data_IF_770194275202
#
_entry.id   IF_770194275202
#
_cell.length_a   1.000
_cell.length_b   1.000
_cell.length_c   1.000
_cell.angle_alpha   90.00
_cell.angle_beta   90.00
_cell.angle_gamma   90.00
#
_symmetry.space_group_name_H-M   'P 1'
#
loop_
_entity.id
_entity.type
_entity.pdbx_description
1 polymer ?
#
# COMPACT_ATOMS: atom_id res chain seq x y z
N UNK A 1 -22.18 31.21 -57.92
CA UNK A 1 -22.64 32.76 -56.57
C UNK A 1 -22.28 32.29 -55.41
N UNK A 2 -21.09 32.66 -54.96
CA UNK A 2 -20.54 34.44 -54.53
C UNK A 2 -21.43 34.66 -53.96
N UNK A 3 -21.48 35.24 -52.21
CA UNK A 3 -20.89 36.46 -51.82
C UNK A 3 -20.39 35.23 -50.13
N UNK A 4 -19.27 36.32 -49.50
CA UNK A 4 -19.04 37.42 -48.96
C UNK A 4 -19.64 38.09 -48.08
N UNK A 5 -19.07 38.37 -46.71
CA UNK A 5 -18.36 38.25 -45.60
C UNK A 5 -18.61 39.08 -44.40
N UNK A 6 -18.41 38.68 -43.08
CA UNK A 6 -17.35 39.78 -42.40
C UNK A 6 -17.12 39.30 -41.43
N UNK A 7 -15.77 38.56 -40.91
CA UNK A 7 -14.83 39.78 -40.18
C UNK A 7 -14.99 40.63 -39.35
N UNK A 8 -14.36 39.95 -38.01
CA UNK A 8 -13.61 41.02 -37.14
C UNK A 8 -12.68 40.31 -35.90
N UNK A 9 -11.23 40.02 -36.18
CA UNK A 9 -10.57 41.48 -35.90
C UNK A 9 -10.45 41.65 -34.32
N UNK A 10 -9.76 40.52 -33.34
CA UNK A 10 -8.88 41.17 -32.58
C UNK A 10 -6.90 41.01 -32.83
N UNK A 11 -6.25 41.71 -32.26
CA UNK A 11 -5.05 42.29 -32.28
C UNK A 11 -3.80 40.82 -31.67
N UNK A 12 -2.88 41.00 -32.59
CA UNK A 12 -1.31 40.44 -32.26
C UNK A 12 -0.61 41.28 -30.97
N UNK A 13 -0.28 40.78 -29.55
CA UNK A 13 0.18 41.50 -28.87
C UNK A 13 1.73 40.84 -28.60
N UNK A 14 2.66 41.93 -29.02
CA UNK A 14 3.87 41.97 -29.31
C UNK A 14 4.88 41.35 -27.91
N UNK A 15 5.57 40.65 -27.64
CA UNK A 15 6.83 40.43 -27.03
C UNK A 15 8.05 40.47 -27.35
N UNK A 16 9.19 41.02 -26.85
CA UNK A 16 10.47 40.69 -27.31
C UNK A 16 10.92 40.97 -25.83
N UNK A 17 12.56 40.65 -26.04
CA UNK A 17 13.24 40.30 -24.75
C UNK A 17 13.23 39.11 -23.93
N UNK A 18 14.42 38.20 -24.31
CA UNK A 18 15.44 37.97 -23.54
C UNK A 18 15.71 38.07 -21.92
N UNK A 19 16.14 37.37 -21.24
CA UNK A 19 17.12 36.12 -21.30
C UNK A 19 16.93 35.32 -20.08
N UNK A 20 17.99 34.30 -19.76
CA UNK A 20 18.83 33.90 -19.99
C UNK A 20 18.39 31.97 -20.33
N UNK A 21 19.50 31.12 -20.99
CA UNK A 21 19.66 29.89 -21.07
C UNK A 21 21.15 29.36 -20.34
N UNK A 22 21.43 28.63 -19.67
CA UNK A 22 22.72 28.42 -19.09
C UNK A 22 22.84 27.18 -20.39
N UNK A 23 23.87 26.82 -20.44
CA UNK A 23 23.97 25.46 -21.40
C UNK A 23 24.85 24.59 -20.72
N UNK A 24 24.75 23.35 -20.33
CA UNK A 24 25.68 22.10 -20.64
C UNK A 24 26.55 22.21 -19.61
N UNK A 25 26.82 21.13 -18.67
CA UNK A 25 28.18 20.50 -18.46
C UNK A 25 27.96 19.21 -18.90
N UNK A 26 28.86 18.90 -19.86
CA UNK A 26 29.19 17.54 -20.48
C UNK A 26 30.42 17.02 -19.24
N UNK A 27 30.21 15.73 -18.97
CA UNK A 27 31.19 15.01 -18.46
C UNK A 27 31.88 14.13 -19.01
N UNK A 28 32.65 14.04 -19.96
CA UNK A 28 33.33 12.80 -20.37
C UNK A 28 34.54 12.68 -20.81
N UNK A 29 35.37 11.30 -19.40
CA UNK A 29 36.98 11.27 -19.77
C UNK A 29 36.77 10.19 -18.42
N UNK A 30 36.63 8.72 -19.02
CA UNK A 30 37.75 7.67 -19.03
C UNK A 30 38.74 7.67 -18.05
N UNK A 31 38.51 7.20 -16.21
CA UNK A 31 39.53 6.44 -15.69
C UNK A 31 39.44 4.87 -16.05
N UNK A 32 40.53 4.48 -16.76
CA UNK A 32 40.78 2.74 -17.32
C UNK A 32 41.35 2.50 -15.50
N UNK A 33 40.65 0.77 -15.03
CA UNK A 33 41.03 0.71 -13.62
C UNK A 33 42.42 0.59 -13.01
N UNK A 34 42.17 -0.17 -12.01
CA UNK A 34 43.35 -0.99 -11.21
C UNK A 34 43.14 -1.37 -9.94
N UNK A 35 43.03 -2.45 -9.80
CA UNK A 35 42.44 -3.14 -8.34
C UNK A 35 41.69 -2.52 -7.30
N UNK A 36 40.30 -3.28 -6.71
CA UNK A 36 40.28 -2.92 -5.51
C UNK A 36 40.88 -4.27 -4.69
N UNK A 37 41.18 -3.64 -3.33
CA UNK A 37 41.65 -4.26 -2.15
C UNK A 37 41.67 -3.61 -0.90
N UNK A 38 41.06 -4.13 0.23
CA UNK A 38 41.13 -3.96 1.19
C UNK A 38 41.45 -2.38 2.31
N UNK A 39 40.69 -1.99 3.11
CA UNK A 39 41.41 -0.72 4.09
C UNK A 39 40.52 -0.65 4.94
N UNK A 40 40.10 -1.65 6.37
CA UNK A 40 39.36 -1.13 7.12
C UNK A 40 39.74 -0.17 7.49
N UNK A 41 39.03 1.41 7.45
CA UNK A 41 39.69 2.79 8.69
C UNK A 41 38.06 3.29 8.81
N UNK A 42 37.85 3.04 10.97
CA UNK A 42 36.87 3.69 11.26
C UNK A 42 37.60 5.52 11.23
N UNK A 43 36.39 6.25 10.37
CA UNK A 43 35.98 7.53 10.45
C UNK A 43 35.50 8.23 11.62
N UNK A 44 35.26 8.85 12.40
CA UNK A 44 34.94 9.37 13.56
C UNK A 44 34.57 10.53 12.94
N UNK A 45 33.66 11.40 12.60
CA UNK A 45 33.73 12.99 12.47
C UNK A 45 33.08 13.44 13.01
N UNK A 46 33.18 14.47 13.64
CA UNK A 46 32.16 15.91 14.54
C UNK A 46 31.60 16.30 13.44
N UNK A 47 30.41 16.59 13.81
CA UNK A 47 29.59 17.45 13.39
C UNK A 47 28.58 18.11 14.00
N UNK A 48 28.51 19.60 14.20
CA UNK A 48 27.96 20.68 15.20
C UNK A 48 26.65 20.52 14.76
N UNK A 49 25.53 20.39 15.65
CA UNK A 49 24.28 20.48 15.93
C UNK A 49 24.13 21.74 16.17
N UNK A 50 23.76 22.45 15.07
CA UNK A 50 23.20 24.40 15.61
C UNK A 50 21.48 24.28 15.97
N UNK A 51 21.05 24.92 16.81
CA UNK A 51 19.49 25.11 16.94
C UNK A 51 18.54 24.24 18.05
N UNK A 52 18.83 24.67 18.92
CA UNK A 52 17.65 24.89 20.30
C UNK A 52 17.81 25.19 21.64
N UNK A 53 17.60 25.95 21.88
CA UNK A 53 18.23 26.47 23.33
C UNK A 53 16.96 26.34 24.54
N UNK A 54 17.11 25.21 24.89
CA UNK A 54 15.50 25.32 26.17
C UNK A 54 16.50 25.33 27.73
N UNK A 55 15.89 26.62 28.09
CA UNK A 55 16.22 27.18 28.93
C UNK A 55 15.50 26.61 30.27
N UNK A 56 16.27 25.94 30.75
CA UNK A 56 15.81 24.77 32.05
C UNK A 56 16.10 25.71 33.43
N UNK A 57 14.55 26.05 34.10
CA UNK A 57 15.26 27.28 35.29
C UNK A 57 14.62 26.81 36.83
N UNK A 58 15.76 26.32 37.33
CA UNK A 58 15.67 25.57 39.22
C UNK A 58 15.62 27.10 40.21
N UNK A 59 14.18 27.06 40.24
CA UNK A 59 14.10 27.86 41.73
C UNK A 59 13.03 28.75 41.61
N UNK A 60 11.91 28.03 42.18
CA UNK A 60 10.83 28.73 43.15
C UNK A 60 9.50 27.55 44.10
N UNK A 61 9.99 27.56 45.54
CA UNK A 61 8.72 26.95 46.17
C UNK A 61 7.91 27.78 46.22
N UNK A 62 7.02 27.45 46.15
CA UNK A 62 5.57 27.36 47.16
C UNK A 62 4.43 27.21 47.27
N UNK A 63 3.74 26.70 48.24
CA UNK A 63 2.09 26.31 48.19
C UNK A 63 1.12 26.67 46.86
N UNK A 64 0.81 25.54 46.86
CA UNK A 64 -0.83 25.29 46.42
C UNK A 64 -1.83 24.52 47.58
N UNK A 65 -2.92 25.36 48.26
CA UNK A 65 -4.12 24.68 48.99
C UNK A 65 -4.92 23.85 48.55
N UNK A 66 -5.10 23.59 49.87
CA UNK A 66 -5.80 21.98 50.05
C UNK A 66 -7.47 22.18 49.39
N UNK A 67 -8.10 20.94 48.82
CA UNK A 67 -9.44 20.61 48.98
C UNK A 67 -9.93 19.37 48.47
N UNK A 68 -9.79 18.27 48.96
CA UNK A 68 -10.88 17.14 49.35
C UNK A 68 -10.84 16.20 48.32
N UNK A 69 -10.32 15.13 48.86
CA UNK A 69 -10.96 13.94 48.70
C UNK A 69 -12.04 13.00 48.48
N UNK A 70 -12.68 11.98 47.81
CA UNK A 70 -12.21 11.13 48.01
C UNK A 70 -11.93 9.63 47.21
N UNK A 71 -10.53 9.20 46.44
CA UNK A 71 -9.78 7.90 47.27
C UNK A 71 -10.12 6.73 46.22
N UNK A 72 -9.40 6.34 45.13
CA UNK A 72 -9.24 5.02 44.49
C UNK A 72 -7.60 5.00 45.44
N UNK A 73 -7.33 4.22 46.57
CA UNK A 73 -6.00 4.10 46.61
C UNK A 73 -5.82 2.61 46.16
N UNK A 74 -4.49 3.16 44.97
CA UNK A 74 -3.91 1.49 44.62
C UNK A 74 -2.24 1.87 45.42
N UNK A 75 -1.89 1.30 46.21
CA UNK A 75 -0.68 0.94 47.32
C UNK A 75 0.42 0.65 46.45
N UNK A 76 1.21 1.40 46.34
CA UNK A 76 2.45 1.16 45.97
C UNK A 76 3.34 0.19 46.69
N UNK A 77 3.38 -0.80 46.94
CA UNK A 77 4.44 -1.28 47.60
C UNK A 77 4.30 -3.36 47.78
N UNK A 78 3.82 -3.88 46.72
CA UNK A 78 3.84 -4.95 46.93
C UNK A 78 4.97 -5.84 45.82
N UNK A 79 6.21 -5.23 45.50
CA UNK A 79 7.22 -5.49 44.97
C UNK A 79 8.54 -6.06 45.76
N UNK A 80 8.15 -6.18 46.76
CA UNK A 80 9.44 -6.84 47.07
C UNK A 80 9.53 -8.41 48.24
N UNK A 81 8.51 -9.21 48.02
CA UNK A 81 8.40 -10.67 49.07
C UNK A 81 9.48 -11.83 48.57
N UNK A 82 10.40 -12.31 49.36
CA UNK A 82 11.04 -13.35 48.86
C UNK A 82 10.62 -14.73 48.92
N UNK A 83 10.47 -15.91 48.05
CA UNK A 83 10.54 -17.17 48.05
C UNK A 83 10.71 -18.08 48.99
N UNK A 84 9.92 -18.54 49.93
CA UNK A 84 10.23 -20.01 50.58
C UNK A 84 11.25 -20.58 50.28
N UNK A 85 11.86 -21.44 51.17
CA UNK A 85 13.30 -22.03 50.42
C UNK A 85 11.95 -24.02 50.30
N UNK A 86 12.96 -24.54 49.39
CA UNK A 86 12.40 -26.33 49.28
C UNK A 86 13.33 -26.97 49.47
N UNK A 87 12.76 -27.63 50.75
CA UNK A 87 13.39 -28.81 51.58
C UNK A 87 13.13 -30.19 50.49
N UNK A 88 14.13 -30.98 50.57
CA UNK A 88 14.51 -31.98 49.30
C UNK A 88 13.95 -33.22 50.04
N UNK A 89 13.58 -34.04 48.99
CA UNK A 89 13.31 -35.52 48.98
C UNK A 89 12.82 -36.09 50.09
N UNK A 90 11.75 -36.79 50.27
CA UNK A 90 11.94 -39.09 50.91
C UNK A 90 11.24 -39.67 49.33
N UNK A 91 11.64 -40.62 49.55
CA UNK A 91 11.77 -41.40 48.23
C UNK A 91 9.78 -42.38 48.46
N UNK A 92 8.94 -42.64 47.70
CA UNK A 92 7.96 -43.85 47.76
C UNK A 92 8.07 -44.29 46.30
N UNK A 93 8.11 -45.79 46.37
CA UNK A 93 8.17 -46.77 44.88
C UNK A 93 6.91 -46.32 43.76
N UNK A 94 7.40 -46.75 42.93
CA UNK A 94 6.33 -46.67 41.73
C UNK A 94 4.77 -48.35 41.98
N UNK A 95 3.80 -47.52 41.38
CA UNK A 95 2.83 -48.65 41.28
C UNK A 95 2.46 -48.15 40.59
N UNK A 96 2.54 -48.92 38.66
CA UNK A 96 1.49 -48.47 37.54
C UNK A 96 -0.05 -48.29 38.00
N UNK A 97 -0.61 -47.29 37.82
CA UNK A 97 -1.97 -47.68 37.15
C UNK A 97 -2.51 -46.92 35.88
N UNK A 98 -2.60 -47.82 34.63
CA UNK A 98 -2.95 -46.80 33.07
C UNK A 98 -4.45 -46.41 33.34
N UNK A 99 -4.44 -44.85 32.39
CA UNK A 99 -4.95 -44.21 32.54
C UNK A 99 -5.14 -43.04 31.65
N UNK A 100 -5.24 -43.65 30.38
CA UNK A 100 -5.89 -42.21 29.28
C UNK A 100 -6.49 -41.01 29.62
N UNK A 101 -6.22 -39.93 29.96
CA UNK A 101 -7.18 -38.67 30.19
C UNK A 101 -7.73 -38.82 28.71
N UNK A 102 -9.63 -38.79 29.24
CA UNK A 102 -10.28 -38.98 27.71
C UNK A 102 -10.11 -37.08 26.97
N UNK A 103 -9.40 -36.51 27.47
CA UNK A 103 -9.58 -35.29 26.90
C UNK A 103 -9.19 -35.01 25.71
N UNK A 104 -8.59 -35.92 24.88
CA UNK A 104 -8.25 -36.04 23.43
C UNK A 104 -8.95 -36.66 22.13
N UNK A 105 -10.48 -37.15 22.53
CA UNK A 105 -11.00 -37.46 21.97
C UNK A 105 -12.34 -36.55 21.12
N UNK A 106 -11.29 -36.07 19.44
CA UNK A 106 -11.66 -34.71 19.07
C UNK A 106 -11.57 -34.15 17.78
N UNK A 107 -10.15 -35.30 16.99
CA UNK A 107 -10.13 -34.18 16.03
C UNK A 107 -10.88 -35.06 14.75
N UNK A 108 -12.15 -34.37 14.86
CA UNK A 108 -13.10 -34.62 13.77
C UNK A 108 -12.39 -34.04 12.05
N UNK A 109 -12.48 -35.20 11.40
CA UNK A 109 -11.84 -35.75 10.34
C UNK A 109 -12.53 -33.63 8.96
N UNK A 110 -11.27 -32.92 9.62
CA UNK A 110 -11.45 -31.71 8.70
C UNK A 110 -11.25 -32.04 7.49
N UNK A 111 -12.58 -32.45 6.43
CA UNK A 111 -12.47 -32.82 4.48
C UNK A 111 -11.37 -31.98 4.39
N UNK A 112 -10.09 -32.92 3.22
CA UNK A 112 -9.31 -32.54 2.77
C UNK A 112 -9.74 -31.22 2.14
N UNK A 113 -8.89 -29.90 2.20
CA UNK A 113 -8.72 -29.07 1.55
C UNK A 113 -9.44 -28.75 0.63
N UNK A 114 -10.47 -28.81 0.46
CA UNK A 114 -11.43 -28.28 -1.19
C UNK A 114 -10.35 -27.52 -1.87
N UNK A 115 -9.55 -28.10 -3.44
CA UNK A 115 -8.62 -27.42 -4.20
C UNK A 115 -9.05 -25.87 -4.56
N UNK A 116 -8.54 -24.92 -4.13
CA UNK A 116 -9.59 -23.84 -4.59
C UNK A 116 -8.58 -23.55 -6.15
N UNK A 117 -9.21 -23.78 -6.87
CA UNK A 117 -8.60 -23.52 -8.07
C UNK A 117 -7.46 -22.09 -8.02
N UNK A 118 -6.51 -21.94 -8.56
CA UNK A 118 -5.75 -21.37 -8.18
C UNK A 118 -5.98 -20.08 -9.65
N UNK A 119 -6.48 -18.66 -8.89
CA UNK A 119 -6.51 -17.52 -9.23
C UNK A 119 -6.00 -17.08 -10.08
N UNK A 120 -6.46 -17.10 -11.62
CA UNK A 120 -5.73 -16.26 -12.80
C UNK A 120 -6.12 -14.97 -12.90
N UNK A 121 -5.33 -13.90 -13.45
CA UNK A 121 -5.45 -12.58 -13.73
C UNK A 121 -6.13 -12.86 -14.87
N UNK A 122 -5.54 -13.36 -15.61
CA UNK A 122 -6.44 -13.55 -17.34
C UNK A 122 -7.71 -13.57 -16.60
N UNK A 123 -8.11 -14.00 -16.09
CA UNK A 123 -9.96 -14.12 -15.95
C UNK A 123 -10.40 -12.64 -15.32
N UNK A 124 -9.84 -11.86 -14.83
CA UNK A 124 -10.30 -10.10 -14.76
C UNK A 124 -9.82 -9.16 -15.24
N UNK A 125 -8.24 -9.04 -15.79
CA UNK A 125 -7.32 -8.04 -16.17
C UNK A 125 -7.52 -8.37 -17.24
N UNK A 126 -8.21 -8.06 -18.72
CA UNK A 126 -8.31 -7.87 -19.81
C UNK A 126 -8.33 -6.42 -20.58
N UNK A 127 -8.53 -6.57 -22.14
CA UNK A 127 -8.64 -5.41 -22.75
C UNK A 127 -9.87 -4.05 -22.59
N UNK A 128 -10.90 -4.92 -22.01
CA UNK A 128 -11.99 -4.43 -21.35
C UNK A 128 -11.57 -3.83 -19.99
N UNK A 129 -11.13 -4.48 -19.52
CA UNK A 129 -10.69 -3.73 -18.16
C UNK A 129 -9.79 -3.33 -17.51
N UNK A 130 -8.79 -2.93 -18.47
CA UNK A 130 -7.47 -2.23 -18.46
C UNK A 130 -7.82 -0.77 -19.40
N UNK A 131 -7.40 0.22 -18.30
CA UNK A 131 -7.36 1.42 -19.35
C UNK A 131 -6.07 2.38 -18.85
N UNK A 132 -5.50 2.67 -20.37
CA UNK A 132 -4.53 2.76 -20.56
C UNK A 132 -4.33 4.39 -21.92
N UNK A 133 -4.03 5.32 -21.69
CA UNK A 133 -4.06 6.44 -20.45
C UNK A 133 -5.42 6.35 -19.80
N UNK A 134 -5.25 6.28 -18.34
CA UNK A 134 -6.32 7.17 -17.44
C UNK A 134 -5.93 8.39 -17.33
N UNK A 135 -7.12 8.91 -18.00
CA UNK A 135 -7.12 11.01 -17.85
C UNK A 135 -7.73 12.01 -16.60
N UNK A 136 -8.22 10.67 -15.89
CA UNK A 136 -8.75 11.48 -14.46
C UNK A 136 -7.44 12.16 -13.66
N UNK A 137 -7.61 13.30 -13.12
CA UNK A 137 -6.41 14.22 -12.38
C UNK A 137 -6.40 13.83 -10.85
N UNK A 138 -7.44 13.05 -10.56
CA UNK A 138 -7.30 13.26 -8.87
C UNK A 138 -8.00 11.18 -8.71
N UNK A 139 -7.60 10.90 -7.51
CA UNK A 139 -7.25 9.55 -7.15
C UNK A 139 -8.57 9.39 -6.81
N UNK A 140 -9.76 9.83 -6.46
CA UNK A 140 -11.49 9.39 -6.26
C UNK A 140 -11.67 9.13 -8.22
N UNK A 141 -11.54 10.35 -8.78
CA UNK A 141 -11.42 10.37 -10.16
C UNK A 141 -11.19 8.90 -11.06
N UNK A 142 -9.72 8.60 -10.74
CA UNK A 142 -8.76 7.62 -11.16
C UNK A 142 -9.57 6.50 -10.60
N UNK A 143 -10.33 6.15 -9.70
CA UNK A 143 -11.06 4.97 -8.91
C UNK A 143 -12.15 4.84 -9.50
N UNK A 144 -13.26 6.45 -9.91
CA UNK A 144 -14.48 6.04 -11.32
C UNK A 144 -14.47 5.55 -12.42
N UNK A 145 -13.23 5.75 -13.23
CA UNK A 145 -12.61 5.85 -14.37
C UNK A 145 -12.35 4.01 -14.11
N UNK A 146 -11.69 3.42 -12.94
CA UNK A 146 -11.94 1.93 -13.09
C UNK A 146 -12.44 1.00 -12.51
N UNK A 147 -13.54 1.93 -11.94
CA UNK A 147 -14.77 0.99 -11.89
C UNK A 147 -15.71 1.45 -13.22
N UNK A 148 -15.84 2.32 -13.63
CA UNK A 148 -16.74 2.25 -14.95
C UNK A 148 -16.17 1.45 -15.84
N UNK A 149 -14.81 1.18 -16.02
CA UNK A 149 -13.94 -0.33 -16.43
C UNK A 149 -14.88 -1.64 -16.09
N UNK A 150 -15.56 -1.62 -14.82
CA UNK A 150 -15.98 -3.04 -14.39
C UNK A 150 -16.93 -3.08 -14.26
N UNK A 151 -17.76 -1.65 -15.02
CA UNK A 151 -19.64 -1.47 -15.00
C UNK A 151 -19.50 -2.16 -16.94
N UNK A 152 -19.01 -1.91 -17.81
CA UNK A 152 -18.58 -1.78 -18.97
C UNK A 152 -17.82 -3.21 -18.82
N UNK A 153 -17.27 -4.08 -18.43
CA UNK A 153 -17.05 -5.49 -18.58
C UNK A 153 -18.37 -6.13 -18.24
N UNK A 154 -19.23 -5.68 -17.14
CA UNK A 154 -20.24 -6.50 -16.78
C UNK A 154 -20.15 -7.33 -15.83
N UNK A 155 -18.91 -6.93 -14.65
CA UNK A 155 -18.50 -7.96 -14.00
C UNK A 155 -18.92 -7.45 -12.67
N UNK A 156 -19.66 -5.88 -12.42
CA UNK A 156 -19.96 -5.05 -11.55
C UNK A 156 -21.78 -4.61 -12.02
N UNK A 157 -22.06 -4.80 -11.06
CA UNK A 157 -24.10 -4.21 -11.72
C UNK A 157 -24.11 -2.81 -10.90
N UNK A 158 -23.59 -2.15 -9.73
CA UNK A 158 -23.50 -0.79 -9.10
C UNK A 158 -21.92 -0.14 -9.10
N UNK A 159 -21.74 1.14 -9.76
CA UNK A 159 -21.13 1.94 -9.80
C UNK A 159 -20.76 2.48 -8.24
N UNK A 160 -22.05 3.00 -7.96
CA UNK A 160 -22.20 3.67 -6.64
C UNK A 160 -22.07 3.34 -5.29
N UNK A 161 -22.41 2.06 -4.97
CA UNK A 161 -21.91 1.10 -4.25
C UNK A 161 -20.49 0.65 -4.00
N UNK A 162 -20.06 0.49 -5.27
CA UNK A 162 -19.06 0.28 -5.58
C UNK A 162 -17.35 1.06 -4.97
N UNK A 163 -17.73 2.76 -5.51
CA UNK A 163 -16.90 3.59 -5.39
C UNK A 163 -16.93 3.67 -3.60
N UNK A 164 -18.06 3.85 -3.41
CA UNK A 164 -18.19 4.13 -1.39
C UNK A 164 -17.61 3.28 -0.66
N UNK A 165 -17.47 1.78 -1.56
CA UNK A 165 -17.16 0.96 -0.38
C UNK A 165 -15.37 1.19 -0.72
N UNK A 166 -15.10 1.59 -2.09
CA UNK A 166 -13.37 1.40 -2.20
C UNK A 166 -13.24 2.83 -1.59
N UNK A 167 -13.76 3.95 -1.44
CA UNK A 167 -13.62 5.47 -0.83
C UNK A 167 -13.45 4.99 0.76
N UNK A 168 -14.81 4.23 1.38
CA UNK A 168 -14.47 3.98 2.91
C UNK A 168 -13.40 3.13 2.93
N UNK A 169 -12.39 2.46 2.74
CA UNK A 169 -11.81 1.67 2.76
C UNK A 169 -10.16 2.32 2.43
N UNK A 170 -10.25 3.16 1.14
CA UNK A 170 -9.05 4.17 1.19
C UNK A 170 -8.76 5.62 2.67
N UNK A 171 -9.99 5.46 2.78
CA UNK A 171 -10.12 6.68 4.11
C UNK A 171 -9.78 6.05 5.15
N UNK A 172 -9.29 5.07 5.29
CA UNK A 172 -9.02 4.31 6.99
C UNK A 172 -7.37 4.54 6.83
N UNK A 173 -7.05 4.09 5.75
CA UNK A 173 -5.52 4.02 5.01
C UNK A 173 -5.02 3.88 3.28
N UNK A 174 -4.48 5.30 2.77
CA UNK A 174 -3.98 4.91 1.68
C UNK A 174 -3.57 3.24 1.70
N UNK A 175 -4.16 3.41 0.13
CA UNK A 175 -3.85 1.84 -0.55
C UNK A 175 -2.79 2.17 -1.25
N UNK A 176 -1.88 3.25 -1.55
CA UNK A 176 -0.84 3.07 -1.92
C UNK A 176 0.61 2.55 -1.20
N UNK A 177 1.07 1.62 -1.98
CA UNK A 177 1.65 0.59 -1.24
C UNK A 177 3.54 0.92 -1.72
N UNK A 178 3.58 2.24 -2.51
CA UNK A 178 4.70 2.81 -2.94
C UNK A 178 5.06 2.23 -4.52
N UNK A 179 6.41 2.76 -4.59
CA UNK A 179 6.69 2.18 -6.10
C UNK A 179 5.99 2.53 -7.34
N UNK A 180 5.24 3.57 -7.03
CA UNK A 180 4.07 4.52 -7.53
C UNK A 180 3.33 3.54 -8.15
N UNK A 181 2.57 2.54 -7.16
CA UNK A 181 1.33 1.58 -7.32
C UNK A 181 0.48 2.15 -6.23
N UNK A 182 -0.72 2.10 -6.72
CA UNK A 182 -2.09 1.78 -5.36
C UNK A 182 -2.94 0.46 -5.81
N UNK A 183 -3.28 -0.13 -5.15
CA UNK A 183 -4.39 -1.09 -4.91
C UNK A 183 -5.65 -0.71 -3.65
N UNK A 184 -6.05 -0.21 -4.92
CA UNK A 184 -7.59 0.17 -4.24
C UNK A 184 -8.44 -0.91 -4.19
N UNK A 185 -9.21 -1.16 -3.09
CA UNK A 185 -10.22 -2.38 -2.52
C UNK A 185 -11.40 -2.27 -2.11
N UNK A 186 -12.07 -2.76 -2.53
CA UNK A 186 -13.48 -3.10 -1.61
C UNK A 186 -14.17 -3.80 -1.71
N UNK A 187 -15.08 -4.21 -0.61
CA UNK A 187 -16.35 -4.98 -0.50
C UNK A 187 -17.37 -4.51 -1.04
N UNK A 188 -18.79 -4.91 -2.10
CA UNK A 188 -19.35 -4.67 -2.33
C UNK A 188 -20.59 -5.57 -2.79
N UNK A 189 -22.03 -6.02 -2.31
CA UNK A 189 -22.69 -6.88 -2.82
C UNK A 189 -23.10 -7.21 -4.47
N UNK A 190 -23.01 -5.79 -4.97
CA UNK A 190 -22.79 -5.54 -6.52
C UNK A 190 -21.99 -6.18 -7.80
N UNK A 191 -20.98 -6.84 -6.93
CA UNK A 191 -20.56 -7.57 -7.71
C UNK A 191 -20.35 -9.31 -7.53
N UNK A 192 -20.25 -10.16 -8.75
CA UNK A 192 -20.91 -11.26 -8.72
C UNK A 192 -19.95 -12.44 -8.08
N UNK A 193 -18.70 -11.70 -8.08
CA UNK A 193 -17.56 -12.37 -7.13
C UNK A 193 -16.35 -11.64 -7.16
N UNK A 194 -15.56 -11.54 -8.11
CA UNK A 194 -14.44 -10.64 -8.18
C UNK A 194 -14.46 -9.71 -9.20
N UNK A 195 -14.57 -8.32 -9.42
CA UNK A 195 -14.27 -8.05 -10.21
C UNK A 195 -12.81 -6.84 -10.32
N UNK A 196 -12.12 -6.52 -11.28
CA UNK A 196 -10.66 -6.18 -11.23
C UNK A 196 -10.78 -5.09 -12.40
N UNK A 197 -10.04 -3.88 -12.58
CA UNK A 197 -9.52 -3.20 -13.18
C UNK A 197 -8.10 -2.68 -13.04
N UNK A 198 -7.08 -2.11 -14.29
CA UNK A 198 -6.22 -2.20 -14.12
C UNK A 198 -5.68 -0.78 -15.17
N UNK A 199 -5.01 0.25 -14.57
CA UNK A 199 -4.89 1.24 -15.15
C UNK A 199 -3.73 2.06 -14.90
N UNK A 200 -3.18 3.14 -16.05
CA UNK A 200 -2.25 3.67 -15.93
C UNK A 200 -2.14 5.45 -16.31
N UNK A 201 -2.08 5.88 -15.22
CA UNK A 201 -2.36 7.74 -15.65
C UNK A 201 -1.39 8.24 -16.39
N UNK A 202 -1.44 9.19 -17.35
CA UNK A 202 -0.79 9.94 -17.95
C UNK A 202 0.41 10.52 -17.07
N UNK A 203 -0.12 11.42 -15.84
CA UNK A 203 0.37 12.24 -14.99
C UNK A 203 0.45 11.44 -13.48
N UNK A 204 1.37 11.81 -12.94
CA UNK A 204 1.92 11.42 -11.35
C UNK A 204 0.62 11.70 -10.41
N UNK A 205 -0.62 10.48 -9.94
CA UNK A 205 -1.03 11.25 -9.13
C UNK A 205 -1.06 11.46 -7.56
N UNK A 206 -1.00 11.89 -6.48
CA UNK A 206 -0.78 12.14 -5.05
C UNK A 206 -1.89 11.42 -4.22
N UNK A 207 -1.56 9.90 -3.98
CA UNK A 207 -2.25 9.25 -3.24
C UNK A 207 -2.14 8.77 -1.57
N UNK A 208 -1.00 9.77 -1.37
CA UNK A 208 -0.45 9.38 0.04
C UNK A 208 0.01 8.04 0.22
N UNK A 209 0.86 7.49 -0.46
CA UNK A 209 1.49 6.29 -0.83
C UNK A 209 2.66 6.19 0.47
N UNK A 210 2.71 4.83 1.09
CA UNK A 210 3.47 4.61 2.13
C UNK A 210 5.07 5.16 2.15
N UNK A 211 5.53 5.41 0.93
CA UNK A 211 6.72 5.59 0.42
C UNK A 211 6.82 7.64 0.11
N UNK A 212 5.81 7.73 -0.14
CA UNK A 212 6.00 9.20 -0.25
C UNK A 212 5.62 9.67 -1.70
N UNK A 213 5.55 8.96 -2.44
CA UNK A 213 6.25 8.86 -4.28
C UNK A 213 4.08 9.18 -4.94
N UNK A 214 4.06 9.58 -5.75
CA UNK A 214 2.87 9.77 -6.39
C UNK A 214 2.95 8.52 -7.50
N UNK A 215 1.46 8.54 -7.04
CA UNK A 215 1.03 6.68 -8.09
C UNK A 215 0.74 7.04 -9.37
N UNK A 216 1.42 6.44 -10.25
CA UNK A 216 1.34 5.91 -11.56
C UNK A 216 0.38 4.34 -12.06
N UNK A 217 0.51 3.37 -11.38
CA UNK A 217 -0.14 2.32 -11.95
C UNK A 217 -1.06 2.22 -10.66
N UNK A 218 -2.45 1.99 -11.30
CA UNK A 218 -4.03 1.90 -10.24
C UNK A 218 -4.35 0.75 -10.75
N UNK A 219 -4.51 -0.56 -9.50
CA UNK A 219 -5.29 -1.85 -9.67
C UNK A 219 -6.29 -1.88 -8.66
N UNK A 220 -7.79 -1.56 -9.17
CA UNK A 220 -8.37 -2.03 -8.69
C UNK A 220 -9.17 -3.33 -8.20
N UNK A 221 -9.74 -3.50 -6.77
CA UNK A 221 -10.33 -4.97 -6.67
C UNK A 221 -11.25 -4.61 -6.01
N UNK A 222 -12.42 -5.23 -6.26
CA UNK A 222 -13.61 -4.93 -5.77
C UNK A 222 -14.37 -6.71 -6.02
N UNK A 223 -14.76 -7.07 -4.79
CA UNK A 223 -15.31 -8.45 -4.31
C UNK A 223 -16.15 -8.66 -3.87
N UNK A 224 -16.90 -9.29 -3.55
CA UNK A 224 -18.51 -9.83 -3.16
C UNK A 224 -18.12 -10.25 -1.24
N UNK A 225 -19.33 -9.67 -0.75
CA UNK A 225 -18.50 -9.55 0.71
C UNK A 225 -18.21 -11.03 1.59
N UNK A 226 -19.20 -11.88 1.01
CA UNK A 226 -19.09 -13.30 1.23
C UNK A 226 -17.73 -14.18 0.77
N UNK A 227 -17.43 -13.64 -0.77
CA UNK A 227 -15.72 -13.73 -1.76
C UNK A 227 -14.52 -13.61 -0.49
N UNK A 228 -14.60 -13.58 0.25
CA UNK A 228 -13.44 -13.13 1.51
C UNK A 228 -12.11 -14.34 1.20
N UNK A 229 -12.19 -15.19 0.57
CA UNK A 229 -11.25 -16.00 0.48
C UNK A 229 -10.32 -15.26 -1.40
N UNK A 230 -11.36 -15.47 -2.08
CA UNK A 230 -10.92 -15.02 -3.60
C UNK A 230 -10.68 -13.26 -3.94
N UNK A 231 -10.83 -12.73 -2.62
CA UNK A 231 -10.29 -11.48 -2.27
C UNK A 231 -8.98 -11.27 -2.05
N UNK A 232 -8.62 -12.29 -0.59
CA UNK A 232 -6.97 -12.17 -0.67
C UNK A 232 -6.58 -12.21 -1.44
N UNK A 233 -6.83 -13.82 -2.34
CA UNK A 233 -6.31 -14.20 -3.69
C UNK A 233 -5.67 -13.17 -4.50
N UNK A 234 -7.18 -12.18 -5.09
CA UNK A 234 -6.98 -11.26 -5.75
C UNK A 234 -5.95 -10.20 -5.21
N UNK A 235 -5.91 -9.80 -4.18
CA UNK A 235 -5.07 -9.01 -3.71
C UNK A 235 -3.42 -9.39 -3.72
N UNK A 236 -3.23 -10.51 -3.39
CA UNK A 236 -1.93 -11.17 -3.56
C UNK A 236 -1.47 -11.67 -4.58
N UNK A 237 -1.99 -12.01 -5.47
CA UNK A 237 -1.51 -11.93 -6.75
C UNK A 237 -1.34 -10.96 -7.96
N UNK A 238 -2.09 -9.76 -7.80
CA UNK A 238 -1.50 -8.09 -8.15
C UNK A 238 -0.46 -7.37 -7.56
N UNK A 239 -0.51 -8.08 -6.23
CA UNK A 239 0.35 -7.39 -5.24
C UNK A 239 2.32 -8.39 -5.54
N UNK A 240 1.79 -9.14 -6.27
CA UNK A 240 3.16 -10.15 -6.75
C UNK A 240 3.66 -9.52 -8.08
N UNK A 241 2.21 -9.85 -9.40
CA UNK A 241 2.78 -9.14 -10.62
C UNK A 241 3.30 -7.35 -10.62
N UNK A 242 2.40 -7.01 -10.13
CA UNK A 242 3.20 -5.52 -9.57
C UNK A 242 4.54 -5.06 -8.94
N UNK A 243 4.99 -6.27 -7.88
CA UNK A 243 5.67 -6.31 -7.44
C UNK A 243 6.78 -6.46 -7.65
N UNK A 244 6.87 -7.19 -9.15
CA UNK A 244 7.95 -6.80 -9.87
C UNK A 244 8.76 -5.54 -10.73
N UNK A 245 9.91 -5.44 -10.46
CA UNK A 245 10.62 -4.34 -11.12
C UNK A 245 10.12 -3.88 -12.58
N UNK A 246 10.91 -5.40 -12.87
CA UNK A 246 10.75 -5.15 -14.78
C UNK A 246 9.01 -5.23 -15.12
N UNK A 247 8.29 -5.78 -14.42
CA UNK A 247 6.74 -5.71 -15.33
C UNK A 247 6.73 -4.22 -15.20
N UNK A 248 6.71 -3.23 -14.31
CA UNK A 248 5.92 -1.91 -13.28
C UNK A 248 7.01 -1.07 -14.34
N UNK A 249 8.62 -1.37 -14.80
CA UNK A 249 9.00 -0.97 -15.75
C UNK A 249 8.27 -1.00 -17.44
N UNK A 250 7.37 -2.22 -17.98
CA UNK A 250 7.27 -2.43 -18.76
C UNK A 250 5.76 -1.70 -19.31
N UNK A 251 4.97 -2.15 -17.84
CA UNK A 251 3.82 -1.47 -17.66
C UNK A 251 3.75 0.21 -18.34
N UNK A 252 4.73 1.29 -18.17
CA UNK A 252 4.67 2.24 -18.23
C UNK A 252 4.37 2.91 -19.51
N UNK A 253 4.85 2.49 -20.39
CA UNK A 253 4.86 2.32 -22.13
C UNK A 253 4.18 1.38 -23.02
N UNK A 254 3.34 0.56 -21.83
CA UNK A 254 2.37 -0.35 -22.66
C UNK A 254 1.25 0.20 -23.13
N UNK A 255 0.52 -0.57 -24.20
CA UNK A 255 -0.88 -0.60 -24.69
C UNK A 255 -1.60 -1.41 -24.14
N UNK A 256 -2.84 -0.83 -23.75
CA UNK A 256 -4.05 -1.94 -23.14
C UNK A 256 -3.94 -3.80 -23.06
N UNK A 257 -3.27 -4.12 -24.76
CA UNK A 257 -3.20 -5.08 -25.05
C UNK A 257 -1.66 -6.06 -25.09
N UNK A 258 -0.51 -4.92 -24.64
CA UNK A 258 0.55 -5.37 -24.52
C UNK A 258 0.39 -5.79 -22.75
N UNK A 259 -0.48 -5.04 -22.42
CA UNK A 259 -0.73 -5.54 -20.67
C UNK A 259 -1.53 -6.88 -20.66
N UNK A 260 -2.47 -6.98 -21.21
CA UNK A 260 -3.18 -8.15 -21.10
C UNK A 260 -2.70 -9.21 -22.06
N UNK A 261 -2.00 -9.15 -22.66
CA UNK A 261 -0.32 -10.29 -22.73
C UNK A 261 0.45 -10.89 -21.74
N UNK A 262 0.95 -9.67 -21.18
CA UNK A 262 1.87 -9.70 -20.20
C UNK A 262 1.23 -10.84 -18.86
N UNK A 263 0.09 -9.77 -19.02
CA UNK A 263 -0.77 -10.94 -17.97
C UNK A 263 -0.98 -12.17 -17.83
N UNK A 264 -1.13 -12.60 -19.54
CA UNK A 264 -1.43 -14.23 -19.57
C UNK A 264 -0.39 -14.83 -19.65
N UNK A 265 1.24 -14.06 -19.61
CA UNK A 265 2.46 -14.75 -19.48
C UNK A 265 2.60 -15.07 -17.97
N UNK A 266 2.14 -14.30 -17.37
CA UNK A 266 2.48 -14.74 -15.81
C UNK A 266 1.07 -15.54 -15.13
N UNK A 267 0.46 -15.70 -15.77
CA UNK A 267 -1.05 -17.34 -15.04
C UNK A 267 -0.54 -18.30 -15.87
N UNK A 268 0.44 -18.44 -17.10
CA UNK A 268 0.82 -19.54 -17.71
C UNK A 268 1.92 -20.03 -16.82
#
# INVERSE_FOLDING_TARGET
MFHAQTLAFWPAGQWRGTDLVPKALRISSSCRGKSCRTGVRRWRLEGTCSGAHALWNPRKTSSFSTSMHPTCSWNLSDVNAPFPPVSRASQIRSTETEGPSPFCAGRGKIAASEHVPDMRLSDFLHDRTIRVPIASGDREEVIAELISACLEAGTLTDGESAQQAVAQREQQRSTGIGHNIAIPHGRCPEVKGVAMALGITTEPIAWNAIDGLPVRIVALVVSHPTRTVEHIQSLGRVSRFLGDAATRSALMDATASDIARMIRVEDD
#
